data_IF_437936526028
#
_entry.id   IF_437936526028
#
_cell.length_a   1.000
_cell.length_b   1.000
_cell.length_c   1.000
_cell.angle_alpha   90.00
_cell.angle_beta   90.00
_cell.angle_gamma   90.00
#
_symmetry.space_group_name_H-M   'P 1'
#
loop_
_entity.id
_entity.type
_entity.pdbx_description
1 polymer ?
#
# COMPACT_ATOMS: atom_id res chain seq x y z
N UNK A 1 -55.58 57.26 7.48
CA UNK A 1 -55.06 56.14 8.41
C UNK A 1 -54.37 54.30 8.52
N UNK A 2 -55.63 54.16 7.59
CA UNK A 2 -55.46 52.30 7.04
C UNK A 2 -54.62 52.48 5.99
N UNK A 3 -54.53 52.96 5.30
CA UNK A 3 -53.04 53.20 4.01
C UNK A 3 -51.66 53.08 4.77
N UNK A 4 -51.66 53.69 5.99
CA UNK A 4 -50.22 53.79 6.77
C UNK A 4 -49.74 52.98 7.59
N UNK A 5 -51.05 52.44 8.28
CA UNK A 5 -50.92 50.97 9.12
C UNK A 5 -50.51 49.68 8.41
N UNK A 6 -50.89 49.80 7.07
CA UNK A 6 -50.80 48.38 5.64
C UNK A 6 -49.34 48.56 5.91
N UNK A 7 -48.42 50.12 5.62
CA UNK A 7 -46.89 49.58 5.01
C UNK A 7 -45.96 49.41 6.07
N UNK A 8 -46.30 50.03 7.25
CA UNK A 8 -45.55 49.57 8.33
C UNK A 8 -45.80 48.09 8.92
N UNK A 9 -46.63 47.76 9.08
CA UNK A 9 -47.03 45.86 9.28
C UNK A 9 -45.89 45.20 8.29
N UNK A 10 -46.26 45.35 7.22
CA UNK A 10 -45.58 44.66 5.80
C UNK A 10 -44.15 45.00 6.22
N UNK A 11 -43.57 45.68 6.39
CA UNK A 11 -42.32 46.07 6.85
C UNK A 11 -41.84 45.34 7.66
N UNK A 12 -42.71 45.80 8.90
CA UNK A 12 -42.27 44.37 10.48
C UNK A 12 -42.60 42.97 9.99
N UNK A 13 -43.20 42.55 9.13
CA UNK A 13 -43.28 41.28 8.62
C UNK A 13 -42.23 40.70 8.02
N UNK A 14 -41.18 41.76 7.04
CA UNK A 14 -40.25 41.29 6.19
C UNK A 14 -38.62 41.16 6.88
N UNK A 15 -39.34 42.40 7.62
CA UNK A 15 -37.94 42.59 9.44
C UNK A 15 -37.81 41.20 10.01
N UNK A 16 -39.04 40.47 9.85
CA UNK A 16 -39.15 39.11 11.21
C UNK A 16 -38.83 38.10 10.40
N UNK A 17 -38.95 38.43 9.07
CA UNK A 17 -38.62 37.08 8.47
C UNK A 17 -37.26 37.25 8.00
N UNK A 18 -36.94 38.23 7.60
CA UNK A 18 -34.93 38.73 7.30
C UNK A 18 -34.30 38.41 8.25
N UNK A 19 -34.74 38.26 9.90
CA UNK A 19 -34.20 37.80 11.46
C UNK A 19 -34.25 36.93 11.36
N UNK A 20 -35.14 36.09 10.88
CA UNK A 20 -35.48 33.86 11.07
C UNK A 20 -34.89 33.87 10.30
N UNK A 21 -34.56 33.91 8.39
CA UNK A 21 -33.98 33.75 7.71
C UNK A 21 -32.55 33.27 8.22
N UNK A 22 -31.90 34.72 8.48
CA UNK A 22 -30.66 34.93 8.93
C UNK A 22 -30.46 33.56 9.98
N UNK A 23 -30.72 33.59 11.16
CA UNK A 23 -30.86 32.80 12.34
C UNK A 23 -30.78 31.05 11.69
N UNK A 24 -31.93 30.65 10.78
CA UNK A 24 -32.01 29.53 10.37
C UNK A 24 -30.44 28.87 9.70
N UNK A 25 -29.73 30.23 8.75
CA UNK A 25 -28.83 30.23 8.02
C UNK A 25 -27.56 29.30 9.18
N UNK A 26 -27.31 30.58 10.25
CA UNK A 26 -26.15 30.30 11.12
C UNK A 26 -26.32 28.91 11.58
N UNK A 27 -27.32 28.80 12.11
CA UNK A 27 -27.90 27.23 12.45
C UNK A 27 -27.39 26.15 12.32
N UNK A 28 -27.52 26.20 10.59
CA UNK A 28 -27.45 25.14 9.58
C UNK A 28 -25.34 25.22 9.03
N UNK A 29 -24.81 26.14 9.55
CA UNK A 29 -23.06 26.01 9.70
C UNK A 29 -22.76 24.76 10.70
N UNK A 30 -23.03 25.21 12.23
CA UNK A 30 -23.05 24.36 13.48
C UNK A 30 -23.36 23.45 12.95
N UNK A 31 -24.45 22.43 12.27
CA UNK A 31 -25.02 21.27 12.25
C UNK A 31 -24.01 20.37 11.32
N UNK A 32 -22.87 21.48 10.50
CA UNK A 32 -21.96 20.46 9.60
C UNK A 32 -20.56 20.65 10.51
N UNK A 33 -19.93 21.54 10.89
CA UNK A 33 -18.80 21.38 11.88
C UNK A 33 -18.57 21.22 12.78
N UNK A 34 -19.74 20.92 13.64
CA UNK A 34 -19.81 20.32 15.01
C UNK A 34 -19.65 18.68 14.73
N UNK A 35 -20.76 18.20 13.84
CA UNK A 35 -20.25 16.58 13.69
C UNK A 35 -19.19 16.42 12.99
N UNK A 36 -18.81 17.38 11.99
CA UNK A 36 -16.87 17.23 11.09
C UNK A 36 -15.75 16.83 12.66
N UNK A 37 -16.00 18.36 13.49
CA UNK A 37 -15.29 17.67 14.60
C UNK A 37 -15.27 16.67 15.32
N UNK A 38 -16.25 16.06 16.14
CA UNK A 38 -16.92 15.10 16.31
C UNK A 38 -16.20 13.94 15.54
N UNK A 39 -16.64 13.63 14.47
CA UNK A 39 -15.45 12.97 13.76
C UNK A 39 -14.16 13.09 13.89
N UNK A 40 -13.89 13.83 13.92
CA UNK A 40 -12.20 13.85 13.91
C UNK A 40 -11.63 13.98 15.37
N UNK A 41 -12.33 14.07 16.81
CA UNK A 41 -12.21 13.33 17.94
C UNK A 41 -12.20 11.88 17.82
N UNK A 42 -13.21 11.29 17.37
CA UNK A 42 -13.13 10.36 17.34
C UNK A 42 -12.17 8.95 16.28
N UNK A 43 -11.19 10.03 15.47
CA UNK A 43 -10.53 9.49 14.86
C UNK A 43 -10.95 9.27 13.55
N UNK A 44 -12.09 9.28 13.38
CA UNK A 44 -12.68 9.13 11.58
C UNK A 44 -12.36 10.47 10.69
N UNK A 45 -11.68 10.61 10.52
CA UNK A 45 -10.73 11.66 9.61
C UNK A 45 -11.47 11.31 8.34
N UNK A 46 -12.12 10.43 7.76
CA UNK A 46 -12.58 10.40 5.68
C UNK A 46 -14.08 10.96 6.37
N UNK A 47 -14.71 10.76 7.30
CA UNK A 47 -16.20 10.86 7.44
C UNK A 47 -16.13 12.37 7.84
N UNK A 48 -15.11 13.40 8.73
CA UNK A 48 -15.27 14.36 9.53
C UNK A 48 -14.91 15.33 7.70
N UNK A 49 -13.92 14.98 7.07
CA UNK A 49 -13.34 15.32 6.06
C UNK A 49 -13.96 15.29 4.60
N UNK A 50 -15.01 14.36 4.40
CA UNK A 50 -15.97 14.03 3.49
C UNK A 50 -17.20 15.10 3.62
N UNK A 51 -17.51 15.26 4.95
CA UNK A 51 -18.71 16.17 5.33
C UNK A 51 -18.26 17.58 5.09
N UNK A 52 -17.39 18.21 4.86
CA UNK A 52 -16.46 19.49 4.92
C UNK A 52 -16.19 20.01 3.47
N UNK A 53 -15.69 18.86 3.24
CA UNK A 53 -15.74 19.09 1.65
C UNK A 53 -16.38 18.78 0.55
N UNK A 54 -17.46 18.00 0.82
CA UNK A 54 -18.97 18.01 -0.16
C UNK A 54 -19.78 18.98 0.53
N UNK A 55 -19.46 19.43 1.71
CA UNK A 55 -21.08 20.81 1.68
C UNK A 55 -19.76 22.11 0.92
N UNK A 56 -18.87 22.28 0.70
CA UNK A 56 -17.71 23.29 -0.07
C UNK A 56 -17.94 23.20 -1.22
N UNK A 57 -18.04 21.97 -1.99
CA UNK A 57 -18.59 21.78 -3.19
C UNK A 57 -19.98 21.49 -3.92
N UNK A 58 -21.11 21.23 -3.16
CA UNK A 58 -22.53 20.64 -3.12
C UNK A 58 -23.15 22.02 -3.17
N UNK A 59 -22.37 23.07 -2.56
CA UNK A 59 -23.80 24.48 -2.38
C UNK A 59 -23.18 25.47 -3.17
N UNK A 60 -23.13 26.19 -4.71
CA UNK A 60 -23.18 27.47 -5.22
C UNK A 60 -23.46 28.74 -4.09
N UNK A 61 -24.44 27.87 -3.48
CA UNK A 61 -25.74 28.85 -3.14
C UNK A 61 -25.26 29.04 -0.79
N UNK A 62 -24.24 28.43 -0.74
CA UNK A 62 -22.95 29.36 0.59
C UNK A 62 -23.26 30.12 0.68
N UNK A 63 -23.63 31.23 1.69
CA UNK A 63 -23.15 32.48 1.11
C UNK A 63 -21.41 32.54 2.02
N UNK A 64 -21.13 33.80 1.31
CA UNK A 64 -19.21 33.72 1.74
C UNK A 64 -18.62 33.34 3.24
N UNK A 65 -19.14 33.73 4.32
CA UNK A 65 -19.26 33.41 5.77
C UNK A 65 -19.11 32.06 6.09
N UNK A 66 -20.07 31.39 5.53
CA UNK A 66 -20.11 29.71 5.69
C UNK A 66 -19.17 28.96 4.72
N UNK A 67 -18.93 29.50 4.01
CA UNK A 67 -17.54 29.07 2.65
C UNK A 67 -16.68 29.31 3.75
N UNK A 68 -16.35 30.61 4.37
CA UNK A 68 -14.95 30.92 4.97
C UNK A 68 -15.30 30.39 6.41
N UNK A 69 -15.99 30.20 6.77
CA UNK A 69 -15.79 29.06 8.25
C UNK A 69 -15.86 27.75 8.11
N UNK A 70 -16.07 26.82 6.74
CA UNK A 70 -15.62 25.18 6.28
C UNK A 70 -14.26 25.09 5.73
N UNK A 71 -13.82 26.53 4.90
CA UNK A 71 -12.37 26.47 4.69
C UNK A 71 -11.53 26.74 5.86
N UNK A 72 -12.05 27.27 6.70
CA UNK A 72 -11.20 27.09 8.06
C UNK A 72 -11.11 25.69 8.47
N UNK A 73 -11.44 25.65 9.02
CA UNK A 73 -11.74 23.78 9.67
C UNK A 73 -11.31 23.10 8.60
N UNK A 74 -11.53 23.21 7.06
CA UNK A 74 -10.33 22.38 6.14
C UNK A 74 -8.85 22.87 6.66
N UNK A 75 -8.71 23.75 6.48
CA UNK A 75 -7.19 24.67 6.74
C UNK A 75 -6.62 23.81 7.74
N UNK A 76 -7.51 23.91 9.51
CA UNK A 76 -7.24 23.63 10.59
C UNK A 76 -6.60 21.88 10.07
N UNK A 77 -8.00 21.21 9.49
CA UNK A 77 -7.27 19.29 9.17
C UNK A 77 -6.44 19.26 8.57
N UNK A 78 -6.01 19.84 7.68
CA UNK A 78 -4.68 19.91 7.00
C UNK A 78 -3.37 20.09 7.70
N UNK A 79 -3.37 21.16 7.94
CA UNK A 79 -2.53 21.68 9.58
C UNK A 79 -2.48 20.49 10.29
N UNK A 80 -3.37 20.31 11.30
CA UNK A 80 -3.13 19.78 12.38
C UNK A 80 -3.20 18.05 12.14
N UNK A 81 -4.03 17.59 11.34
CA UNK A 81 -3.97 15.95 10.82
C UNK A 81 -3.39 15.49 9.80
N UNK A 82 -3.17 15.99 8.69
CA UNK A 82 -2.59 15.39 7.90
C UNK A 82 -1.16 16.10 7.69
N UNK A 83 -0.74 17.24 8.23
CA UNK A 83 0.82 17.93 8.16
C UNK A 83 0.95 18.53 6.82
N UNK A 84 -0.28 18.68 5.85
CA UNK A 84 0.04 19.76 4.72
C UNK A 84 -0.36 21.02 4.89
N UNK A 85 0.85 21.68 5.04
CA UNK A 85 1.19 23.05 5.36
C UNK A 85 0.26 23.90 3.99
N UNK A 86 1.18 23.80 2.83
CA UNK A 86 0.54 24.50 1.36
C UNK A 86 -0.91 24.78 1.67
N UNK A 87 -1.51 23.23 1.18
CA UNK A 87 -2.85 23.11 1.33
C UNK A 87 -3.31 24.32 2.50
N UNK A 88 -3.05 23.65 3.41
CA UNK A 88 -3.74 24.80 4.79
C UNK A 88 -3.47 26.35 4.47
N UNK A 89 -2.43 26.89 3.87
CA UNK A 89 -2.13 27.84 4.06
C UNK A 89 -2.92 28.07 2.38
N UNK A 90 -2.95 27.53 1.02
CA UNK A 90 -3.75 27.76 0.19
C UNK A 90 -5.51 28.00 0.99
N UNK A 91 -5.61 27.48 1.83
CA UNK A 91 -7.59 27.60 2.29
C UNK A 91 -7.65 28.77 3.53
N UNK A 92 -6.76 29.03 4.19
CA UNK A 92 -6.21 30.45 4.63
C UNK A 92 -6.40 31.56 3.80
N UNK A 93 -5.83 31.44 2.66
CA UNK A 93 -5.48 32.77 2.01
C UNK A 93 -6.67 32.69 1.00
N UNK A 94 -7.64 31.96 0.97
CA UNK A 94 -8.91 32.24 0.20
C UNK A 94 -10.06 32.72 1.32
N UNK A 95 -9.69 32.68 2.66
CA UNK A 95 -10.35 32.94 3.72
C UNK A 95 -10.23 34.83 3.97
N UNK A 96 -9.19 35.22 3.57
CA UNK A 96 -8.23 36.66 3.93
C UNK A 96 -8.68 37.19 1.85
N UNK A 97 -8.89 36.73 1.31
CA UNK A 97 -8.86 37.16 -0.28
C UNK A 97 -10.77 37.59 -0.10
N UNK A 98 -11.56 36.78 0.67
CA UNK A 98 -13.16 36.47 0.31
C UNK A 98 -13.75 37.79 0.67
N UNK A 99 -14.21 39.02 -0.23
CA UNK A 99 -14.92 39.83 0.22
C UNK A 99 -16.48 39.57 1.59
N UNK A 100 -15.54 39.25 2.76
CA UNK A 100 -16.73 39.49 3.48
C UNK A 100 -17.11 40.49 4.12
N UNK A 101 -18.48 41.00 4.33
CA UNK A 101 -18.78 42.44 4.48
C UNK A 101 -18.57 42.27 6.09
N UNK A 102 -17.92 43.23 6.16
CA UNK A 102 -16.93 43.35 7.52
C UNK A 102 -15.62 43.13 8.35
N UNK A 103 -15.17 43.59 9.45
CA UNK A 103 -13.77 43.37 9.84
C UNK A 103 -14.36 42.00 10.83
N UNK A 104 -14.86 41.17 10.32
CA UNK A 104 -15.19 39.66 10.86
C UNK A 104 -13.68 39.31 11.41
N UNK A 105 -14.16 38.66 13.12
CA UNK A 105 -12.96 38.18 13.81
C UNK A 105 -12.38 36.36 12.79
N UNK A 106 -13.05 36.12 11.83
CA UNK A 106 -12.30 35.47 11.28
C UNK A 106 -11.44 35.32 10.01
N UNK A 107 -11.47 36.44 9.53
CA UNK A 107 -10.59 36.94 8.78
C UNK A 107 -8.97 37.30 9.16
N UNK A 108 -9.65 38.26 10.69
CA UNK A 108 -8.20 38.36 11.17
C UNK A 108 -7.21 37.35 11.90
N UNK A 109 -8.40 35.81 12.42
CA UNK A 109 -7.78 35.05 12.57
C UNK A 109 -7.04 34.15 11.54
N UNK A 110 -7.40 33.77 10.15
CA UNK A 110 -7.50 33.36 8.91
C UNK A 110 -5.60 34.29 8.73
N UNK A 111 -5.54 35.53 8.95
CA UNK A 111 -4.44 36.52 8.76
C UNK A 111 -3.21 35.96 9.96
N UNK A 112 -3.59 36.05 10.77
CA UNK A 112 -2.76 35.88 11.61
C UNK A 112 -2.16 34.11 11.41
N UNK A 113 -3.10 33.39 11.26
CA UNK A 113 -2.54 32.10 10.52
C UNK A 113 -1.54 31.90 9.67
N UNK A 114 -1.93 32.65 8.40
CA UNK A 114 -1.14 32.71 7.40
C UNK A 114 -0.02 33.25 8.02
N UNK A 115 -0.03 34.28 8.51
CA UNK A 115 1.41 35.12 8.98
C UNK A 115 2.32 34.08 9.67
N UNK A 116 1.96 33.49 10.51
CA UNK A 116 2.46 32.45 11.63
C UNK A 116 2.52 31.10 10.76
N UNK A 117 1.98 30.36 9.68
CA UNK A 117 2.57 29.19 8.93
C UNK A 117 3.58 29.75 7.45
N UNK A 118 3.52 30.98 7.31
CA UNK A 118 4.24 31.44 6.24
C UNK A 118 5.67 31.67 6.93
N UNK A 119 5.61 31.95 8.50
CA UNK A 119 6.96 32.27 9.42
C UNK A 119 7.31 30.84 9.81
N UNK A 120 6.65 30.25 9.80
CA UNK A 120 7.71 28.74 10.06
C UNK A 120 7.81 28.01 9.02
N UNK A 121 7.34 28.24 7.80
CA UNK A 121 7.67 27.70 6.31
C UNK A 121 9.10 28.54 6.15
N UNK A 122 9.41 29.51 6.75
CA UNK A 122 10.39 30.37 6.25
C UNK A 122 11.69 30.01 6.92
N UNK A 123 11.09 29.84 8.18
CA UNK A 123 12.25 29.20 8.93
C UNK A 123 12.66 28.05 9.15
N UNK A 124 11.99 26.93 8.73
CA UNK A 124 12.13 25.52 7.96
C UNK A 124 12.95 25.51 6.40
N UNK A 125 12.96 26.62 5.68
CA UNK A 125 13.11 26.17 4.52
C UNK A 125 14.42 25.50 3.77
N UNK A 126 15.20 25.78 4.63
CA UNK A 126 16.35 25.16 4.15
C UNK A 126 16.14 23.20 4.37
N UNK A 127 15.78 23.10 5.44
CA UNK A 127 15.38 22.14 6.20
C UNK A 127 14.46 21.27 5.30
N UNK A 128 13.51 21.71 4.75
CA UNK A 128 12.85 21.26 4.05
C UNK A 128 12.93 21.32 2.56
N UNK A 129 13.48 22.39 1.66
CA UNK A 129 14.21 21.48 0.93
C UNK A 129 15.74 20.50 0.66
N UNK A 130 16.33 20.73 1.33
CA UNK A 130 16.78 19.29 1.70
C UNK A 130 16.37 17.84 1.85
N UNK A 131 15.10 17.90 2.10
CA UNK A 131 14.41 16.96 2.94
C UNK A 131 13.55 16.67 1.22
N UNK A 132 13.33 17.37 0.48
CA UNK A 132 12.59 17.54 -0.81
C UNK A 132 13.70 16.95 -1.66
N UNK A 133 14.96 17.43 -1.61
CA UNK A 133 16.52 16.46 -2.32
C UNK A 133 16.60 15.14 -2.09
N UNK A 134 16.29 14.64 -0.73
CA UNK A 134 16.47 13.49 -0.48
C UNK A 134 15.34 12.54 -0.69
N UNK A 135 14.00 13.20 -0.37
CA UNK A 135 12.90 12.43 -1.27
C UNK A 135 13.03 12.17 -3.05
N UNK A 136 13.52 12.95 -3.64
CA UNK A 136 13.86 12.82 -5.03
C UNK A 136 14.90 11.27 -5.57
N UNK A 137 15.97 11.60 -4.77
CA UNK A 137 16.90 10.61 -4.72
C UNK A 137 16.52 9.47 -4.69
N UNK A 138 15.90 9.61 -3.29
CA UNK A 138 15.18 7.87 -3.24
C UNK A 138 14.55 7.63 -4.18
N UNK A 139 13.82 8.32 -5.05
CA UNK A 139 12.98 7.75 -6.33
C UNK A 139 13.75 7.27 -7.38
N UNK A 140 14.90 8.01 -7.49
CA UNK A 140 15.93 7.79 -8.76
C UNK A 140 16.61 6.67 -8.91
N UNK A 141 17.22 6.59 -7.59
CA UNK A 141 18.24 5.82 -7.79
C UNK A 141 17.76 4.04 -6.97
N UNK A 142 19.05 2.97 -7.24
CA UNK A 142 17.97 1.69 -6.95
C UNK A 142 19.52 1.04 -5.48
N UNK A 143 20.57 1.65 -5.46
CA UNK A 143 21.48 0.91 -4.77
C UNK A 143 21.40 0.88 -2.95
N UNK A 144 21.71 0.12 -2.61
CA UNK A 144 21.38 -0.62 -0.98
C UNK A 144 21.92 0.92 -0.28
N UNK A 145 23.01 0.91 -0.63
CA UNK A 145 24.83 1.87 -0.38
C UNK A 145 23.36 3.39 -0.19
N UNK A 146 23.50 4.10 -1.38
CA UNK A 146 22.67 5.26 -1.47
C UNK A 146 21.46 5.52 -0.40
N UNK A 147 20.47 4.02 -0.41
CA UNK A 147 19.35 4.17 0.72
C UNK A 147 19.89 3.84 2.27
N UNK A 148 20.87 3.60 2.42
CA UNK A 148 21.44 3.78 3.65
C UNK A 148 22.05 5.31 3.83
N UNK A 149 22.69 5.70 2.82
CA UNK A 149 23.18 7.45 2.94
C UNK A 149 22.21 8.57 3.39
N UNK A 150 20.79 7.91 2.32
CA UNK A 150 19.61 8.97 2.28
C UNK A 150 19.35 8.38 4.26
N UNK A 151 19.06 7.36 4.45
CA UNK A 151 18.42 7.12 5.68
C UNK A 151 19.23 7.84 7.01
N UNK A 152 20.26 7.54 6.59
CA UNK A 152 21.02 8.80 7.60
C UNK A 152 20.93 10.33 7.44
N UNK A 153 21.27 10.28 6.53
CA UNK A 153 20.75 12.04 6.17
C UNK A 153 19.03 12.40 6.76
N UNK A 154 17.93 11.62 6.63
CA UNK A 154 16.63 11.76 7.12
C UNK A 154 16.55 11.77 8.45
N UNK A 155 17.30 10.98 8.79
CA UNK A 155 17.88 10.33 10.91
C UNK A 155 18.51 11.68 11.45
N UNK A 156 19.42 12.35 10.98
CA UNK A 156 20.06 13.52 11.39
C UNK A 156 19.67 14.76 10.62
N UNK A 157 18.40 14.93 9.74
CA UNK A 157 17.51 16.01 9.80
C UNK A 157 16.60 16.35 10.74
N UNK A 158 15.84 15.00 11.70
CA UNK A 158 15.08 15.39 12.42
C UNK A 158 15.73 15.21 13.78
N UNK A 159 16.63 14.92 14.04
CA UNK A 159 17.80 14.92 14.87
C UNK A 159 17.73 16.35 15.29
N UNK A 160 18.11 17.33 14.56
CA UNK A 160 18.67 18.29 14.78
C UNK A 160 17.44 19.37 14.47
N UNK A 161 16.55 19.31 14.06
CA UNK A 161 15.53 19.54 14.09
C UNK A 161 14.31 19.13 14.17
N UNK A 162 14.04 18.82 15.39
CA UNK A 162 13.10 18.23 16.22
C UNK A 162 11.76 19.22 16.06
N UNK A 163 11.46 20.27 15.44
CA UNK A 163 10.66 20.65 15.35
C UNK A 163 9.77 20.96 14.24
N UNK A 164 10.52 20.18 13.37
CA UNK A 164 10.71 20.62 11.62
C UNK A 164 8.96 19.93 11.79
N UNK A 165 7.89 21.06 10.65
CA UNK A 165 6.55 20.25 10.79
C UNK A 165 6.50 19.53 9.41
N UNK A 166 7.53 19.11 9.27
CA UNK A 166 7.50 18.19 7.82
C UNK A 166 8.06 16.50 8.72
N UNK A 167 8.23 16.64 10.18
CA UNK A 167 8.58 15.57 10.48
C UNK A 167 7.77 14.14 10.63
N UNK A 168 6.61 14.30 9.90
CA UNK A 168 5.94 12.59 9.95
C UNK A 168 5.91 12.53 8.82
N UNK A 169 6.08 13.06 7.73
CA UNK A 169 6.58 13.23 6.17
C UNK A 169 7.70 12.16 5.93
N UNK A 170 8.73 12.63 6.63
CA UNK A 170 10.24 12.03 7.21
C UNK A 170 10.18 10.82 7.28
N UNK A 171 9.31 10.83 8.43
CA UNK A 171 8.95 9.20 9.39
C UNK A 171 8.72 7.95 7.93
N UNK A 172 7.62 8.72 7.39
CA UNK A 172 7.05 8.17 6.02
C UNK A 172 8.28 7.61 5.13
N UNK A 173 9.09 8.27 4.87
CA UNK A 173 9.92 8.99 3.71
C UNK A 173 11.15 7.26 4.57
N UNK A 174 11.26 7.60 5.47
CA UNK A 174 12.57 6.58 6.46
C UNK A 174 11.90 5.04 6.61
N UNK A 175 10.33 5.11 6.38
CA UNK A 175 9.72 3.86 6.31
C UNK A 175 9.60 3.30 4.81
N UNK A 176 9.48 3.77 3.67
CA UNK A 176 9.82 3.65 2.43
C UNK A 176 11.70 3.16 2.30
N UNK A 177 12.49 3.66 2.73
CA UNK A 177 13.40 3.32 2.57
C UNK A 177 14.46 1.92 3.37
N UNK A 178 13.49 2.22 4.73
CA UNK A 178 14.05 0.75 5.20
C UNK A 178 13.19 -0.42 4.52
N UNK A 179 11.70 0.09 3.86
CA UNK A 179 11.28 -1.62 3.19
C UNK A 179 12.23 -1.85 1.75
N UNK A 180 12.94 -0.74 1.29
CA UNK A 180 13.92 -1.15 0.12
C UNK A 180 15.54 -1.66 0.49
N UNK A 181 15.36 -1.37 1.74
CA UNK A 181 16.89 -2.27 2.72
C UNK A 181 16.38 -3.34 3.00
N UNK A 182 15.15 -3.69 2.66
CA UNK A 182 14.44 -5.24 3.42
C UNK A 182 14.42 -5.03 4.88
N UNK A 183 14.40 -3.98 5.64
CA UNK A 183 14.61 -3.88 7.31
C UNK A 183 13.04 -3.36 7.50
N UNK A 184 12.47 -4.25 7.16
CA UNK A 184 10.31 -4.32 7.67
C UNK A 184 10.14 -3.93 8.58
N UNK A 185 10.99 -4.54 9.77
CA UNK A 185 10.17 -4.20 11.32
C UNK A 185 10.78 -2.59 11.81
N UNK A 186 11.99 -1.78 10.76
CA UNK A 186 12.25 -0.71 11.40
C UNK A 186 11.11 0.26 10.19
N UNK A 187 10.57 -0.54 9.49
CA UNK A 187 9.88 0.18 8.60
C UNK A 187 8.57 0.67 8.99
N UNK A 188 8.04 -0.41 9.84
CA UNK A 188 6.84 -0.30 10.10
C UNK A 188 6.59 0.59 11.38
N UNK A 189 8.05 0.41 12.33
CA UNK A 189 8.05 1.48 13.58
C UNK A 189 7.76 2.81 12.96
N UNK A 190 8.88 3.17 12.23
CA UNK A 190 8.74 4.58 11.27
C UNK A 190 7.14 4.95 10.39
N UNK A 191 6.47 4.04 10.00
CA UNK A 191 4.86 4.32 9.47
C UNK A 191 4.05 4.48 11.12
N UNK A 192 4.59 3.41 11.93
CA UNK A 192 3.37 3.96 13.78
C UNK A 192 3.90 5.60 13.35
N UNK A 193 5.05 5.57 13.87
CA UNK A 193 5.69 7.20 13.92
C UNK A 193 4.84 8.22 13.43
N UNK A 194 4.97 7.92 12.13
CA UNK A 194 4.61 9.02 11.32
C UNK A 194 2.66 8.96 11.22
N UNK A 195 2.16 8.01 11.97
CA UNK A 195 0.35 8.15 11.98
C UNK A 195 0.58 8.92 13.02
N UNK A 196 1.40 8.62 14.32
CA UNK A 196 1.39 9.07 15.71
C UNK A 196 1.11 10.66 15.57
N UNK A 197 2.56 11.04 14.78
CA UNK A 197 2.77 12.48 14.58
C UNK A 197 1.24 13.47 13.58
N UNK A 198 0.67 12.86 12.73
CA UNK A 198 -0.02 13.06 11.44
C UNK A 198 -1.39 11.55 11.12
N UNK A 199 -2.77 12.12 12.20
CA UNK A 199 -3.49 10.91 11.88
C UNK A 199 -3.94 10.88 10.71
N UNK A 200 -3.93 11.98 10.06
CA UNK A 200 -4.74 11.47 8.45
C UNK A 200 -3.79 11.86 7.62
N UNK A 201 -2.34 11.71 7.94
CA UNK A 201 -1.27 11.58 6.28
C UNK A 201 -1.61 10.88 5.63
N UNK A 202 -2.99 9.77 5.53
CA UNK A 202 -3.12 9.14 3.91
C UNK A 202 -3.67 10.20 3.20
N UNK A 203 -3.62 10.69 3.63
CA UNK A 203 -4.60 12.74 2.73
C UNK A 203 -2.94 13.01 1.85
N UNK A 204 -1.71 13.26 2.47
CA UNK A 204 -0.68 13.22 1.77
C UNK A 204 0.22 12.28 1.29
N UNK A 205 -0.06 11.28 1.54
CA UNK A 205 0.97 9.85 1.25
C UNK A 205 0.42 8.77 1.88
N UNK A 206 0.38 7.46 1.22
CA UNK A 206 -0.27 6.39 0.86
C UNK A 206 0.36 5.69 2.10
N UNK A 207 0.26 6.03 3.73
CA UNK A 207 0.83 5.11 4.57
C UNK A 207 0.20 4.33 5.28
N UNK A 208 -1.02 4.04 5.44
CA UNK A 208 -1.85 2.91 5.77
C UNK A 208 -1.72 1.60 4.74
N UNK A 209 -1.48 1.94 3.42
CA UNK A 209 -1.05 0.59 2.87
C UNK A 209 0.49 0.28 2.94
N UNK A 210 1.44 1.38 2.74
CA UNK A 210 2.64 1.25 3.37
C UNK A 210 3.47 0.00 4.57
N UNK A 211 1.63 0.82 5.46
CA UNK A 211 2.43 -0.08 6.67
C UNK A 211 1.66 -1.28 7.04
N UNK A 212 0.82 -1.61 6.64
CA UNK A 212 0.29 -2.75 6.36
C UNK A 212 1.03 -3.78 5.44
N UNK A 213 1.58 -3.53 4.44
CA UNK A 213 2.85 -3.96 2.99
C UNK A 213 3.99 -4.45 3.98
N UNK A 214 4.06 -3.31 4.98
CA UNK A 214 5.57 -3.55 5.85
C UNK A 214 5.56 -4.52 6.46
N UNK A 215 4.34 -4.46 7.39
CA UNK A 215 3.76 -5.42 8.16
C UNK A 215 3.68 -7.12 7.49
N UNK A 216 3.01 -7.44 6.43
CA UNK A 216 2.86 -8.20 5.64
C UNK A 216 4.32 -8.75 5.57
N UNK A 217 5.43 -8.05 4.92
CA UNK A 217 6.72 -7.71 4.74
C UNK A 217 7.62 -8.91 5.45
N UNK A 218 7.37 -7.85 6.87
CA UNK A 218 8.17 -8.15 8.24
C UNK A 218 7.69 -9.77 8.29
N UNK A 219 6.63 -10.35 8.14
CA UNK A 219 6.09 -11.86 8.86
C UNK A 219 6.53 -12.37 7.55
N UNK A 220 6.35 -12.05 6.68
CA UNK A 220 6.90 -12.83 5.48
C UNK A 220 8.79 -12.66 5.47
N UNK A 221 8.72 -12.15 5.45
CA UNK A 221 10.67 -12.06 6.34
C UNK A 221 11.39 -12.86 7.11
N UNK A 222 10.46 -12.92 8.24
CA UNK A 222 10.66 -13.62 9.56
C UNK A 222 10.35 -15.30 9.11
N UNK A 223 8.93 -15.62 8.70
CA UNK A 223 8.75 -16.86 8.11
C UNK A 223 9.92 -17.90 7.18
N UNK A 224 10.23 -16.84 5.98
CA UNK A 224 11.35 -17.07 5.22
C UNK A 224 12.72 -17.77 5.63
N UNK A 225 12.89 -16.68 7.02
CA UNK A 225 14.36 -16.83 7.44
C UNK A 225 14.20 -18.19 8.63
N UNK A 226 13.68 -18.31 9.81
CA UNK A 226 12.98 -19.02 10.29
C UNK A 226 13.01 -20.39 9.17
N UNK A 227 12.00 -20.52 8.33
CA UNK A 227 11.91 -22.04 7.62
C UNK A 227 13.43 -22.21 6.78
N UNK A 228 14.18 -21.12 6.75
CA UNK A 228 15.80 -21.35 6.04
C UNK A 228 16.54 -21.80 7.22
N UNK A 229 16.53 -21.58 8.38
CA UNK A 229 17.03 -21.83 9.45
C UNK A 229 16.75 -23.45 9.92
N UNK A 230 15.23 -23.52 9.83
CA UNK A 230 15.07 -25.23 10.17
C UNK A 230 14.84 -25.60 9.02
N UNK A 231 15.35 -25.28 7.79
CA UNK A 231 15.76 -26.87 6.54
C UNK A 231 17.23 -26.84 6.92
N UNK A 232 17.66 -26.00 7.26
CA UNK A 232 19.70 -25.67 7.37
C UNK A 232 19.82 -26.69 8.85
N UNK A 233 19.28 -26.53 10.14
CA UNK A 233 19.55 -27.18 10.85
C UNK A 233 19.29 -28.48 10.76
N UNK A 234 17.63 -29.07 9.57
CA UNK A 234 17.29 -30.28 9.42
C UNK A 234 18.30 -30.91 8.89
N UNK A 235 18.33 -30.40 7.54
CA UNK A 235 19.61 -31.06 6.95
C UNK A 235 20.93 -31.64 7.54
N UNK A 236 21.47 -31.05 8.72
CA UNK A 236 22.64 -30.59 9.36
C UNK A 236 22.02 -31.92 10.54
N UNK A 237 21.27 -32.16 10.65
CA UNK A 237 21.08 -33.70 11.61
C UNK A 237 20.68 -34.57 10.97
N UNK A 238 19.69 -34.62 9.62
CA UNK A 238 19.77 -35.30 8.89
C UNK A 238 21.43 -36.05 8.03
N UNK A 239 22.34 -34.92 8.03
CA UNK A 239 23.87 -35.77 7.97
C UNK A 239 24.04 -36.57 9.02
N UNK A 240 24.41 -35.97 10.22
CA UNK A 240 25.23 -36.67 11.35
C UNK A 240 24.43 -37.69 11.42
N UNK A 241 22.91 -37.93 11.25
CA UNK A 241 22.14 -39.36 11.61
C UNK A 241 22.55 -40.43 10.78
N UNK A 242 22.96 -39.92 9.37
CA UNK A 242 22.78 -40.95 8.18
C UNK A 242 24.29 -41.10 7.79
N UNK A 243 25.14 -40.37 8.33
CA UNK A 243 26.89 -41.12 8.66
C UNK A 243 26.86 -41.72 9.75
N UNK A 244 25.99 -41.83 11.19
CA UNK A 244 25.82 -42.52 12.22
C UNK A 244 25.37 -43.99 11.73
N UNK A 245 24.22 -44.09 10.42
CA UNK A 245 23.89 -44.62 10.72
C UNK A 245 24.55 -46.13 9.63
N UNK A 246 25.69 -45.92 8.94
CA UNK A 246 26.79 -46.33 8.39
C UNK A 246 25.85 -47.03 6.87
N UNK A 247 24.79 -46.42 6.62
CA UNK A 247 24.02 -46.67 5.34
C UNK A 247 24.84 -47.78 4.70
N UNK A 248 26.08 -47.33 4.01
CA UNK A 248 26.88 -48.41 3.18
C UNK A 248 26.96 -49.54 3.47
N UNK A 249 26.91 -50.08 4.74
CA UNK A 249 26.98 -51.74 5.45
C UNK A 249 25.85 -52.38 5.27
N UNK A 250 24.57 -52.13 4.96
CA UNK A 250 23.13 -52.44 4.88
C UNK A 250 22.11 -52.10 3.26
N UNK A 251 22.55 -50.43 3.01
CA UNK A 251 21.69 -50.21 1.66
C UNK A 251 21.85 -50.81 0.48
N UNK A 252 20.94 -51.49 0.76
CA UNK A 252 20.78 -52.37 -1.11
C UNK A 252 19.76 -52.08 -1.98
N UNK A 253 19.67 -52.30 -2.92
CA UNK A 253 18.65 -52.05 -4.13
C UNK A 253 17.67 -51.92 -4.03
N UNK A 254 17.01 -52.97 -2.99
CA UNK A 254 15.88 -52.74 -2.70
C UNK A 254 14.95 -51.39 -1.69
N UNK A 255 16.31 -50.70 -1.82
CA UNK A 255 15.58 -49.12 -0.61
C UNK A 255 16.01 -48.51 -2.06
N UNK A 256 17.04 -48.52 -2.74
CA UNK A 256 16.46 -47.22 -4.14
C UNK A 256 15.29 -47.66 -4.94
N UNK A 257 14.50 -48.40 -5.11
CA UNK A 257 13.53 -48.74 -5.37
C UNK A 257 12.83 -48.29 -4.67
N UNK A 258 12.49 -47.92 -3.34
CA UNK A 258 11.35 -47.38 -2.46
C UNK A 258 11.65 -46.29 -2.96
N UNK A 259 12.97 -45.68 -3.22
CA UNK A 259 13.09 -43.97 -3.64
C UNK A 259 12.32 -43.60 -4.86
N UNK A 260 12.88 -44.41 -5.73
CA UNK A 260 12.72 -44.09 -7.11
C UNK A 260 10.83 -44.37 -7.28
N UNK A 261 10.31 -45.29 -6.56
CA UNK A 261 8.72 -45.38 -6.45
C UNK A 261 8.06 -44.00 -5.60
N UNK A 262 9.20 -43.30 -4.96
CA UNK A 262 8.36 -42.41 -3.80
C UNK A 262 8.44 -41.22 -4.92
N UNK A 263 9.71 -41.23 -5.78
CA UNK A 263 9.87 -40.19 -6.68
C UNK A 263 8.82 -40.00 -7.80
N UNK A 264 8.28 -40.99 -8.15
CA UNK A 264 7.52 -41.18 -9.45
C UNK A 264 5.70 -41.31 -8.74
N UNK A 265 6.05 -41.25 -7.87
CA UNK A 265 4.13 -41.15 -7.01
C UNK A 265 4.22 -39.76 -6.56
N UNK A 266 5.33 -39.06 -6.12
CA UNK A 266 5.35 -37.47 -6.36
C UNK A 266 4.96 -37.01 -7.82
N UNK A 267 5.85 -37.14 -8.79
CA UNK A 267 5.96 -36.76 -9.92
C UNK A 267 4.02 -36.70 -10.55
N UNK A 268 3.92 -38.11 -10.23
CA UNK A 268 2.29 -38.61 -10.62
C UNK A 268 1.27 -37.67 -9.75
N UNK A 269 1.41 -37.71 -8.68
CA UNK A 269 0.61 -36.99 -7.92
C UNK A 269 0.43 -35.37 -7.76
N UNK A 270 1.59 -34.76 -8.36
CA UNK A 270 2.20 -32.97 -8.45
C UNK A 270 1.11 -33.20 -10.22
N UNK A 271 1.59 -34.24 -10.83
CA UNK A 271 0.89 -33.30 -12.36
C UNK A 271 -0.36 -33.91 -12.18
N UNK A 272 -1.44 -35.08 -11.58
CA UNK A 272 -2.58 -35.53 -11.33
C UNK A 272 -3.16 -34.13 -11.06
N UNK A 273 -2.76 -33.60 -9.74
CA UNK A 273 -3.25 -32.60 -9.03
C UNK A 273 -3.76 -31.40 -9.93
N UNK A 274 -2.47 -31.08 -10.47
CA UNK A 274 -2.37 -30.51 -11.56
C UNK A 274 -3.10 -30.11 -12.75
N UNK A 275 -3.30 -31.07 -13.40
CA UNK A 275 -4.24 -31.64 -14.42
C UNK A 275 -5.80 -31.65 -13.38
N UNK A 276 -6.34 -31.71 -12.71
CA UNK A 276 -7.46 -32.13 -12.50
C UNK A 276 -7.93 -30.42 -11.71
N UNK A 277 -7.05 -29.42 -10.86
CA UNK A 277 -6.83 -28.52 -10.43
C UNK A 277 -7.13 -27.56 -12.25
N UNK A 278 -6.42 -27.96 -12.92
CA UNK A 278 -6.56 -27.00 -14.23
C UNK A 278 -7.46 -26.98 -14.97
N UNK A 279 -7.81 -28.63 -14.91
CA UNK A 279 -9.53 -28.48 -15.67
C UNK A 279 -10.75 -27.66 -14.53
N UNK A 280 -10.37 -27.64 -13.76
CA UNK A 280 -11.57 -27.14 -12.72
C UNK A 280 -11.83 -25.66 -13.06
N UNK A 281 -10.08 -24.94 -12.93
CA UNK A 281 -10.32 -23.26 -13.13
C UNK A 281 -10.68 -23.12 -14.51
N UNK A 282 -10.64 -23.83 -15.28
CA UNK A 282 -10.68 -23.38 -16.88
C UNK A 282 -12.34 -23.51 -17.23
N UNK A 283 -12.99 -24.17 -16.68
CA UNK A 283 -14.48 -24.22 -16.65
C UNK A 283 -15.05 -23.18 -15.67
N UNK A 284 -14.63 -22.29 -14.83
CA UNK A 284 -15.26 -21.60 -13.82
C UNK A 284 -15.28 -19.84 -14.07
N UNK A 285 -14.19 -19.27 -15.07
CA UNK A 285 -13.41 -18.08 -15.16
C UNK A 285 -13.55 -17.47 -16.51
N UNK A 286 -13.89 -18.07 -17.51
CA UNK A 286 -14.11 -17.45 -18.94
C UNK A 286 -15.31 -16.55 -18.83
N UNK A 287 -16.39 -17.40 -18.27
CA UNK A 287 -17.73 -16.87 -19.01
C UNK A 287 -18.37 -15.52 -18.00
N UNK A 288 -17.53 -14.95 -17.42
CA UNK A 288 -18.47 -13.99 -16.59
C UNK A 288 -17.66 -12.74 -16.35
N UNK A 289 -16.16 -12.60 -16.00
CA UNK A 289 -15.19 -12.02 -15.99
C UNK A 289 -14.40 -11.20 -16.97
N UNK A 290 -14.92 -9.96 -17.50
CA UNK A 290 -14.45 -9.19 -18.59
C UNK A 290 -13.61 -7.62 -17.61
N UNK A 291 -13.42 -8.15 -16.70
CA UNK A 291 -12.89 -6.93 -15.58
C UNK A 291 -11.63 -7.62 -15.15
N UNK A 292 -10.63 -8.12 -15.14
CA UNK A 292 -9.52 -8.87 -14.60
C UNK A 292 -8.68 -8.02 -15.61
N UNK A 293 -7.80 -7.05 -15.81
CA UNK A 293 -7.55 -6.11 -15.85
C UNK A 293 -5.75 -6.62 -16.11
N UNK A 294 -5.49 -7.63 -15.67
CA UNK A 294 -4.10 -8.33 -15.72
C UNK A 294 -3.83 -9.81 -15.77
N UNK A 295 -2.96 -9.86 -16.85
CA UNK A 295 -2.66 -11.12 -17.86
C UNK A 295 -2.67 -12.32 -17.12
N UNK A 296 -3.63 -13.17 -17.26
CA UNK A 296 -3.48 -14.28 -15.97
C UNK A 296 -2.89 -15.77 -16.93
N UNK A 297 -2.19 -15.84 -17.68
CA UNK A 297 -1.05 -17.27 -18.23
C UNK A 297 -2.16 -18.40 -17.94
N UNK A 298 -2.71 -18.77 -18.22
CA UNK A 298 -3.42 -20.14 -17.78
C UNK A 298 -3.07 -20.61 -18.93
N UNK A 299 -1.37 -21.37 -18.78
CA UNK A 299 -1.47 -22.10 -19.63
C UNK A 299 -0.47 -22.96 -18.63
N UNK A 300 -1.49 -24.50 -17.99
CA UNK A 300 -1.27 -25.00 -17.01
C UNK A 300 -0.01 -26.46 -17.20
N UNK A 301 0.95 -25.94 -18.13
CA UNK A 301 1.96 -26.92 -18.37
C UNK A 301 3.50 -26.31 -17.27
N UNK A 302 3.92 -26.98 -16.52
CA UNK A 302 4.88 -26.81 -16.03
C UNK A 302 6.45 -26.36 -16.40
N UNK A 303 5.87 -26.10 -18.12
CA UNK A 303 6.72 -25.71 -19.32
C UNK A 303 6.59 -24.68 -19.63
N UNK A 304 5.35 -23.58 -19.47
CA UNK A 304 4.97 -22.67 -20.05
C UNK A 304 5.27 -21.31 -19.23
N UNK A 305 5.27 -20.42 -20.23
CA UNK A 305 5.32 -19.23 -19.45
C UNK A 305 4.10 -18.24 -18.23
N UNK A 306 5.02 -18.53 -17.38
CA UNK A 306 4.34 -17.81 -15.53
C UNK A 306 4.22 -18.89 -15.04
N UNK A 307 4.78 -20.50 -15.57
CA UNK A 307 4.60 -21.74 -14.47
C UNK A 307 6.17 -21.54 -13.38
N UNK A 308 6.90 -21.01 -13.16
CA UNK A 308 7.54 -20.57 -12.67
C UNK A 308 7.20 -20.84 -11.34
N UNK A 309 6.12 -20.39 -10.24
CA UNK A 309 5.35 -21.10 -9.44
C UNK A 309 5.19 -22.58 -8.75
N UNK A 310 4.45 -23.08 -10.08
CA UNK A 310 4.37 -24.56 -10.08
C UNK A 310 5.52 -24.94 -10.20
N UNK A 311 6.61 -24.90 -10.77
CA UNK A 311 7.92 -25.48 -10.62
C UNK A 311 8.44 -25.14 -9.64
N UNK A 312 8.39 -24.00 -8.66
CA UNK A 312 9.07 -24.33 -7.61
C UNK A 312 8.24 -25.21 -6.47
N UNK A 313 7.16 -24.91 -6.89
CA UNK A 313 6.04 -26.14 -5.71
C UNK A 313 6.45 -27.63 -6.19
N UNK A 314 7.03 -27.32 -7.41
CA UNK A 314 7.64 -28.79 -7.62
C UNK A 314 8.81 -29.52 -7.12
N UNK A 315 10.00 -28.41 -6.96
CA UNK A 315 11.16 -28.37 -6.54
C UNK A 315 11.27 -29.14 -4.96
N UNK A 316 10.32 -27.91 -4.24
CA UNK A 316 10.27 -27.99 -3.03
C UNK A 316 9.41 -29.33 -2.44
N UNK A 317 8.63 -29.96 -3.25
CA UNK A 317 8.21 -31.13 -2.54
C UNK A 317 9.05 -32.30 -3.14
N UNK A 318 9.80 -32.42 -4.15
CA UNK A 318 11.03 -33.08 -4.59
C UNK A 318 12.21 -33.30 -3.23
N UNK A 319 12.59 -31.96 -3.17
CA UNK A 319 13.52 -31.97 -1.95
C UNK A 319 13.12 -32.12 -0.39
N UNK A 320 11.59 -31.95 -0.35
CA UNK A 320 11.28 -33.16 1.06
C UNK A 320 11.22 -34.13 0.98
N UNK A 321 10.78 -34.68 -0.21
CA UNK A 321 10.85 -37.03 -0.37
C UNK A 321 12.26 -37.06 0.16
N UNK A 322 13.18 -36.73 -0.87
CA UNK A 322 14.83 -36.92 -0.72
C UNK A 322 15.17 -36.92 0.71
N UNK A 323 14.85 -35.63 0.91
CA UNK A 323 15.17 -35.52 2.29
C UNK A 323 14.62 -36.32 3.54
N UNK A 324 13.68 -36.41 3.34
CA UNK A 324 13.00 -37.15 4.29
C UNK A 324 13.11 -38.69 4.32
N UNK A 325 13.61 -39.22 3.04
CA UNK A 325 13.99 -40.49 2.51
C UNK A 325 15.21 -40.34 3.22
N UNK A 326 15.90 -39.39 3.10
CA UNK A 326 17.65 -39.88 3.64
C UNK A 326 17.91 -39.96 5.11
N UNK A 327 16.56 -38.97 5.77
CA UNK A 327 16.19 -38.89 7.16
C UNK A 327 16.19 -39.92 7.89
N UNK A 328 14.99 -40.64 7.26
CA UNK A 328 14.29 -42.39 7.31
C UNK A 328 15.60 -43.13 7.40
N UNK A 329 16.47 -42.97 6.97
CA UNK A 329 17.48 -44.35 6.81
C UNK A 329 18.93 -43.57 8.10
N UNK A 330 18.77 -42.03 8.17
CA UNK A 330 19.71 -42.16 9.92
C UNK A 330 18.76 -42.44 10.67
N UNK A 331 17.60 -42.38 10.75
CA UNK A 331 16.73 -42.70 12.05
C UNK A 331 16.60 -44.02 12.62
N UNK A 332 17.30 -45.02 11.33
CA UNK A 332 17.52 -46.48 11.65
C UNK A 332 18.22 -46.68 12.60
N UNK A 333 18.80 -45.66 13.07
CA UNK A 333 20.19 -45.99 14.17
C UNK A 333 19.18 -46.20 15.55
N UNK A 334 18.17 -45.57 15.53
CA UNK A 334 17.39 -45.92 16.63
C UNK A 334 17.07 -47.06 17.11
N UNK A 335 17.41 -47.93 18.27
CA UNK A 335 16.91 -49.41 18.56
C UNK A 335 14.94 -49.27 18.41
N UNK A 336 14.57 -48.50 19.35
CA UNK A 336 13.07 -48.32 19.30
C UNK A 336 12.57 -47.77 18.08
N UNK A 337 11.91 -49.14 17.98
CA UNK A 337 10.92 -48.89 16.60
C UNK A 337 9.43 -47.43 16.98
N UNK A 338 9.64 -47.54 17.91
CA UNK A 338 8.36 -46.52 18.31
C UNK A 338 8.29 -44.87 18.27
N UNK A 339 9.85 -45.39 18.26
CA UNK A 339 10.88 -43.35 18.36
C UNK A 339 10.77 -43.33 16.69
N UNK A 340 11.28 -44.28 15.27
CA UNK A 340 11.38 -44.13 14.31
C UNK A 340 9.69 -44.26 13.83
N UNK A 341 8.81 -44.68 14.45
CA UNK A 341 7.08 -44.19 13.52
C UNK A 341 6.84 -43.24 14.14
N UNK A 342 7.38 -42.76 14.89
CA UNK A 342 6.92 -40.98 15.26
C UNK A 342 7.76 -39.83 14.89
N UNK A 343 8.49 -40.62 14.84
CA UNK A 343 9.65 -38.90 14.50
C UNK A 343 9.72 -39.03 12.71
N UNK A 344 9.24 -39.92 12.29
CA UNK A 344 9.59 -39.87 10.60
C UNK A 344 8.83 -38.85 9.91
N UNK A 345 7.12 -39.36 10.56
CA UNK A 345 5.90 -38.43 10.21
C UNK A 345 5.83 -36.99 10.56
N UNK A 346 6.17 -37.16 11.83
CA UNK A 346 6.61 -35.56 12.58
C UNK A 346 7.36 -35.06 11.72
N UNK A 347 8.56 -35.44 11.82
CA UNK A 347 9.74 -34.35 10.67
C UNK A 347 9.38 -34.14 9.55
N UNK A 348 9.08 -35.38 8.46
CA UNK A 348 7.90 -35.21 7.40
C UNK A 348 6.70 -34.27 7.46
N UNK A 349 6.10 -34.11 8.28
CA UNK A 349 4.98 -32.68 8.34
C UNK A 349 5.65 -31.88 8.70
N UNK A 350 6.85 -31.61 9.48
CA UNK A 350 7.31 -30.14 9.23
C UNK A 350 8.12 -29.70 8.18
N UNK A 351 8.89 -30.51 7.52
CA UNK A 351 9.57 -30.38 6.33
C UNK A 351 8.64 -30.38 5.31
N UNK A 352 7.28 -30.66 5.07
CA UNK A 352 6.25 -30.30 4.18
C UNK A 352 5.46 -29.03 4.31
N UNK A 353 5.61 -29.04 5.39
CA UNK A 353 5.25 -27.27 5.85
C UNK A 353 5.90 -26.28 5.92
N UNK A 354 7.57 -26.47 6.35
CA UNK A 354 8.60 -25.89 5.85
C UNK A 354 8.52 -25.09 4.66
N UNK A 355 8.63 -26.29 3.60
CA UNK A 355 8.71 -26.13 2.16
C UNK A 355 7.42 -25.22 1.72
N UNK A 356 6.61 -26.06 2.13
CA UNK A 356 5.08 -25.27 1.82
C UNK A 356 4.95 -24.05 1.84
N UNK A 357 5.70 -23.59 3.43
CA UNK A 357 5.43 -22.09 3.76
C UNK A 357 6.53 -21.07 3.19
N UNK A 358 7.68 -21.76 3.12
CA UNK A 358 8.97 -21.09 2.11
C UNK A 358 8.45 -20.49 0.40
N UNK A 359 7.47 -21.73 -0.25
CA UNK A 359 7.01 -21.88 -1.74
C UNK A 359 6.10 -20.45 -1.56
N UNK A 360 5.32 -20.87 -0.68
CA UNK A 360 3.86 -19.52 -0.03
C UNK A 360 4.45 -18.55 -0.35
N UNK A 361 5.49 -18.08 0.78
CA UNK A 361 5.52 -16.66 0.88
C UNK A 361 6.36 -16.09 -0.46
N UNK A 362 7.28 -17.20 -0.78
CA UNK A 362 8.17 -16.63 -2.10
C UNK A 362 7.49 -16.33 -3.27
N UNK A 363 6.52 -17.24 -3.68
CA UNK A 363 5.72 -17.37 -5.17
C UNK A 363 4.24 -16.93 -4.77
N UNK A 364 3.69 -17.08 -4.05
CA UNK A 364 2.25 -16.55 -3.77
C UNK A 364 1.89 -15.11 -3.08
N UNK A 365 2.39 -15.06 -1.78
CA UNK A 365 2.03 -13.95 -0.93
C UNK A 365 2.89 -12.87 -1.11
N UNK A 366 4.11 -12.61 -2.08
CA UNK A 366 5.13 -11.50 -2.33
C UNK A 366 4.15 -11.03 -3.82
N UNK A 367 3.62 -11.51 -3.79
CA UNK A 367 2.99 -11.29 -5.27
C UNK A 367 1.10 -11.09 -5.33
N UNK A 368 0.60 -11.64 -4.34
CA UNK A 368 -1.26 -11.11 -4.09
C UNK A 368 -1.16 -10.50 -3.59
N UNK A 369 -2.45 -9.54 -4.43
CA UNK A 369 -2.76 -8.05 -4.09
C UNK A 369 -3.95 -8.70 -3.15
N UNK A 370 -3.89 -8.07 -1.96
CA UNK A 370 -5.55 -8.13 -1.21
C UNK A 370 -6.06 -7.11 -1.36
N UNK A 371 -7.08 -7.24 -2.44
CA UNK A 371 -8.47 -6.68 -2.55
C UNK A 371 -9.74 -6.18 -0.88
N UNK A 372 -9.25 -5.39 -0.52
CA UNK A 372 -10.20 -4.82 0.75
C UNK A 372 -11.72 -5.55 0.29
N UNK A 373 -12.48 -6.18 1.24
CA UNK A 373 -13.72 -6.95 1.07
C UNK A 373 -14.93 -5.71 1.57
N UNK A 374 -14.59 -4.79 0.62
CA UNK A 374 -16.02 -3.65 0.44
C UNK A 374 -16.88 -3.46 -0.67
N UNK A 375 -16.79 -4.45 -1.22
CA UNK A 375 -17.26 -4.60 -3.01
C UNK A 375 -17.89 -6.03 -1.86
N UNK A 376 -19.65 -5.88 -2.23
CA UNK A 376 -20.18 -7.02 -1.97
C UNK A 376 -19.90 -8.19 -3.10
N UNK A 377 -18.48 -8.49 -3.49
CA UNK A 377 -18.97 -9.54 -4.28
C UNK A 377 -17.24 -10.37 -3.58
N UNK A 378 -16.58 -10.48 -3.32
CA UNK A 378 -15.43 -10.59 -3.28
C UNK A 378 -15.00 -11.40 -2.00
N UNK A 379 -15.75 -12.47 -1.27
CA UNK A 379 -15.47 -12.86 0.28
C UNK A 379 -14.17 -13.77 -0.19
N UNK A 380 -12.91 -13.93 -0.16
CA UNK A 380 -11.50 -14.48 0.87
C UNK A 380 -11.38 -15.16 -1.28
N UNK A 381 -11.09 -14.47 -2.02
CA UNK A 381 -9.85 -15.14 -3.29
C UNK A 381 -8.70 -14.78 -3.36
N UNK A 382 -7.71 -15.80 -3.34
CA UNK A 382 -6.50 -15.15 -3.43
C UNK A 382 -5.82 -15.18 -4.98
N UNK A 383 -5.59 -14.21 -5.31
CA UNK A 383 -5.77 -13.64 -6.58
C UNK A 383 -4.20 -13.58 -6.97
N UNK A 384 -3.49 -14.15 -7.72
CA UNK A 384 -2.51 -13.70 -8.58
C UNK A 384 -2.28 -12.36 -9.65
N UNK A 385 -1.78 -11.24 -9.08
CA UNK A 385 -1.89 -10.18 -9.74
C UNK A 385 -0.13 -9.87 -10.68
N UNK A 386 -0.06 -10.60 -11.67
CA UNK A 386 1.12 -9.72 -11.94
C UNK A 386 0.90 -8.34 -12.75
N UNK A 387 1.88 -7.29 -12.13
CA UNK A 387 1.56 -5.92 -12.51
C UNK A 387 2.02 -5.82 -13.78
N UNK A 388 1.11 -5.68 -14.72
CA UNK A 388 0.84 -4.79 -15.71
C UNK A 388 0.95 -3.30 -15.82
N UNK A 389 1.48 -2.71 -16.20
CA UNK A 389 1.50 -1.17 -16.00
C UNK A 389 0.27 -0.22 -16.92
N UNK A 390 -0.22 -0.75 -17.04
CA UNK A 390 -1.06 -0.82 -18.72
C UNK A 390 -2.26 -0.63 -18.10
N UNK A 391 -3.32 -0.57 -17.51
CA UNK A 391 -4.21 -0.20 -17.11
C UNK A 391 -4.64 1.18 -16.60
N UNK A 392 -3.87 1.47 -15.85
CA UNK A 392 -3.75 3.08 -15.18
C UNK A 392 -3.36 4.15 -16.18
N UNK A 393 -2.97 4.10 -17.07
CA UNK A 393 -2.30 5.02 -18.15
C UNK A 393 -3.73 5.27 -18.59
N UNK A 394 -4.81 4.25 -19.10
CA UNK A 394 -5.76 4.73 -19.58
C UNK A 394 -6.84 5.26 -19.13
N UNK A 395 -7.15 5.02 -17.90
CA UNK A 395 -8.33 5.88 -16.61
C UNK A 395 -7.45 6.97 -15.93
N UNK A 396 -6.50 7.34 -15.85
CA UNK A 396 -6.00 8.69 -15.46
C UNK A 396 -4.30 8.85 -15.94
N UNK A 397 -4.37 9.37 -17.37
CA UNK A 397 -3.12 9.57 -18.07
C UNK A 397 -2.38 10.82 -17.62
N UNK A 398 -3.30 11.76 -16.80
CA UNK A 398 -2.58 13.58 -16.35
C UNK A 398 -1.55 12.70 -15.31
N UNK A 399 -1.55 11.34 -14.44
CA UNK A 399 -0.92 11.09 -13.75
C UNK A 399 0.11 10.41 -13.69
N UNK A 400 0.39 10.34 -14.69
CA UNK A 400 1.88 9.66 -15.01
C UNK A 400 2.50 10.56 -16.46
N UNK A 401 2.79 11.45 -15.73
CA UNK A 401 4.00 12.71 -16.65
C UNK A 401 5.67 11.31 -17.32
N UNK A 402 5.47 11.81 -18.65
CA UNK A 402 7.19 11.16 -18.83
C UNK A 402 6.60 9.66 -19.10
N UNK A 403 5.58 8.96 -19.68
CA UNK A 403 6.01 7.22 -19.99
C UNK A 403 6.92 6.95 -21.11
N UNK A 404 7.56 6.22 -20.51
CA UNK A 404 8.75 5.69 -21.39
C UNK A 404 7.99 4.47 -22.46
N UNK A 405 7.35 5.59 -23.51
CA UNK A 405 6.98 4.33 -24.77
C UNK A 405 8.03 3.89 -25.70
N UNK A 406 9.78 3.83 -25.56
CA UNK A 406 9.70 3.22 -26.71
C UNK A 406 9.84 1.83 -26.63
N UNK A 407 9.55 1.14 -25.63
CA UNK A 407 9.34 -0.18 -25.76
C UNK A 407 8.12 -0.52 -26.04
N UNK A 408 7.04 0.58 -26.76
CA UNK A 408 5.51 -0.16 -27.05
C UNK A 408 5.29 -0.23 -28.72
N UNK A 409 5.20 -1.31 -28.69
CA UNK A 409 4.98 -1.69 -30.11
C UNK A 409 3.45 -1.93 -31.19
N UNK A 410 2.36 -0.96 -30.37
CA UNK A 410 1.24 -0.85 -30.81
C UNK A 410 0.92 0.20 -31.38
N UNK A 411 0.65 0.68 -32.57
CA UNK A 411 0.97 2.25 -33.18
C UNK A 411 -0.49 3.00 -32.37
N UNK A 412 -1.05 2.53 -32.23
CA UNK A 412 -2.70 2.94 -31.88
C UNK A 412 -2.80 3.42 -30.35
N UNK A 413 -1.55 2.48 -29.38
CA UNK A 413 -1.43 2.69 -28.02
C UNK A 413 -0.69 4.00 -27.87
N UNK A 414 0.54 4.04 -29.11
CA UNK A 414 1.55 5.00 -28.70
C UNK A 414 0.66 6.17 -29.21
N UNK A 415 0.19 6.55 -30.01
CA UNK A 415 -1.16 7.41 -30.40
C UNK A 415 -1.47 8.30 -29.61
N UNK A 416 -2.25 7.44 -28.84
CA UNK A 416 -3.53 7.31 -27.57
C UNK A 416 -2.71 8.07 -26.32
N UNK A 417 -1.72 7.41 -26.01
CA UNK A 417 -0.30 7.96 -24.97
C UNK A 417 -0.15 9.04 -25.27
N UNK A 418 0.45 9.51 -26.46
CA UNK A 418 1.01 10.92 -26.81
C UNK A 418 0.23 12.08 -26.72
N UNK A 419 -0.77 11.73 -27.22
CA UNK A 419 -2.35 12.70 -26.92
C UNK A 419 -2.72 12.90 -25.31
N UNK A 420 -2.68 12.02 -25.10
CA UNK A 420 -3.49 12.06 -23.46
C UNK A 420 -2.51 12.04 -22.26
N UNK A 421 -1.28 11.65 -22.38
CA UNK A 421 -0.11 11.58 -21.50
C UNK A 421 0.40 13.06 -21.27
N UNK A 422 0.70 13.90 -20.20
CA UNK A 422 1.28 15.15 -20.14
C UNK A 422 3.06 14.43 -20.35
N UNK A 423 3.42 15.30 -21.55
CA UNK A 423 4.76 14.78 -21.66
C UNK A 423 5.93 16.30 -21.45
N UNK A 424 7.21 16.36 -20.64
CA UNK A 424 7.76 17.49 -21.11
C UNK A 424 8.36 17.34 -22.69
N UNK A 425 8.49 18.84 -22.82
CA UNK A 425 8.63 19.51 -24.05
C UNK A 425 9.91 18.71 -24.87
N UNK A 426 10.60 18.08 -24.21
CA UNK A 426 11.61 17.67 -25.18
C UNK A 426 11.12 16.17 -25.89
N UNK A 427 10.33 15.41 -25.45
CA UNK A 427 9.63 14.13 -26.14
C UNK A 427 9.31 14.65 -27.26
N UNK A 428 8.71 15.84 -27.68
CA UNK A 428 7.69 15.99 -28.69
C UNK A 428 8.71 16.24 -30.01
N UNK A 429 10.53 16.67 -29.81
CA UNK A 429 11.01 17.19 -30.51
C UNK A 429 11.82 15.56 -31.46
N UNK A 430 11.53 14.45 -30.94
CA UNK A 430 11.94 12.99 -31.82
C UNK A 430 11.13 12.96 -32.75
N UNK A 431 9.78 13.04 -32.76
CA UNK A 431 8.71 13.04 -34.11
C UNK A 431 8.72 13.60 -35.27
N UNK A 432 9.11 14.64 -35.03
CA UNK A 432 9.26 15.96 -36.03
C UNK A 432 10.33 15.88 -36.71
N UNK A 433 11.32 14.94 -36.09
CA UNK A 433 12.48 14.77 -37.38
C UNK A 433 12.24 13.79 -38.79
N UNK A 434 12.10 14.49 -40.08
CA UNK A 434 11.90 13.74 -41.25
C UNK A 434 12.80 12.92 -41.21
N UNK A 435 12.45 11.20 -41.49
CA UNK A 435 13.05 10.39 -41.64
C UNK A 435 14.26 10.35 -43.05
#
# INVERSE_FOLDING_TARGET
>A
MKHFFNITLKKILIGILLIFSASELNAQIDTIIIPAKKYFDQKNYSQGFLLLNNRLFAYPLLDSLSKAKVQYELAIFYERYVGDLDKSLQYYRQITEANLRGNDSFINKAHERVESLSSLMSKYRDVNNEFVRLKSLSNQQNTKEIYEDITFKLKKLISINPDFYGRAEVYYFLGLNYMKLERYGRANKYFCMALQGKPAIDYLVPISSSLQDSSKSYTNYFARKFSSIFLGVFLLITIVLFYRAKPWNWYTWKHLKVLILLIALWVLAYFAIFIIVGNSISHFHIRNNTFLNDVVFLSYLPSSPGSQPAWGLFLYGFYAIIGLYIFSIGVSVFSNKWIRNIVIPVVGFLLFFSAASTFYVKYVNGKAVTIPANEAFWQKSYLYGIRAIEPYVLTNPKAYPNLNTESVTNDVLLEWVNENCPFDNHAKQKVNSPK
#
